data_IF_049175468616
#
_entry.id   IF_049175468616
#
_cell.length_a   1.000
_cell.length_b   1.000
_cell.length_c   1.000
_cell.angle_alpha   90.00
_cell.angle_beta   90.00
_cell.angle_gamma   90.00
#
_symmetry.space_group_name_H-M   'P 1'
#
loop_
_entity.id
_entity.type
_entity.pdbx_description
1 polymer ?
#
# COMPACT_ATOMS: atom_id res chain seq x y z
N UNK A 1 -5.01 2.22 -25.89
CA UNK A 1 -3.63 2.71 -24.87
C UNK A 1 -4.38 3.04 -23.45
N UNK A 2 -3.97 2.30 -22.19
CA UNK A 2 -4.69 2.88 -20.82
C UNK A 2 -4.94 4.45 -20.77
N UNK A 3 -5.80 5.29 -20.75
CA UNK A 3 -5.32 6.23 -20.44
C UNK A 3 -5.36 6.42 -18.80
N UNK A 4 -5.27 7.76 -18.52
CA UNK A 4 -4.81 8.12 -17.02
C UNK A 4 -6.10 7.92 -16.48
N UNK A 5 -7.53 8.35 -17.50
CA UNK A 5 -8.91 8.32 -16.83
C UNK A 5 -9.40 7.05 -16.13
N UNK A 6 -9.26 5.72 -17.47
CA UNK A 6 -9.63 4.42 -17.25
C UNK A 6 -8.77 4.00 -16.16
N UNK A 7 -7.52 3.73 -16.13
CA UNK A 7 -6.89 3.61 -14.77
C UNK A 7 -7.49 4.68 -13.71
N UNK A 8 -7.54 5.42 -13.66
CA UNK A 8 -7.85 6.08 -12.14
C UNK A 8 -9.21 5.56 -11.65
N UNK A 9 -10.35 5.52 -12.92
CA UNK A 9 -11.38 5.22 -12.75
C UNK A 9 -11.68 3.41 -12.12
N UNK A 10 -10.59 2.34 -12.59
CA UNK A 10 -10.82 1.38 -12.59
C UNK A 10 -10.59 1.33 -10.99
N UNK A 11 -9.32 1.93 -10.60
CA UNK A 11 -8.57 1.82 -9.52
C UNK A 11 -9.71 2.14 -8.36
N UNK A 12 -10.40 3.22 -8.32
CA UNK A 12 -10.97 3.59 -7.64
C UNK A 12 -12.45 3.01 -7.12
N UNK A 13 -13.19 2.43 -8.95
CA UNK A 13 -14.16 0.98 -8.53
C UNK A 13 -13.25 0.23 -7.66
N UNK A 14 -12.39 -0.36 -8.08
CA UNK A 14 -11.60 -1.55 -6.77
C UNK A 14 -11.65 -0.79 -5.29
N UNK A 15 -11.15 0.43 -5.27
CA UNK A 15 -11.17 0.90 -3.80
C UNK A 15 -12.70 1.00 -3.37
N UNK A 16 -13.51 1.54 -3.90
CA UNK A 16 -15.24 1.58 -3.72
C UNK A 16 -15.97 0.58 -3.40
N UNK A 17 -15.52 -1.00 -4.11
CA UNK A 17 -15.61 -2.22 -3.55
C UNK A 17 -15.06 -2.75 -1.87
N UNK A 18 -13.70 -2.35 -1.95
CA UNK A 18 -13.42 -2.78 -0.81
C UNK A 18 -14.02 -1.91 0.62
N UNK A 19 -13.97 -0.41 -0.01
CA UNK A 19 -14.84 0.17 1.35
C UNK A 19 -16.59 -0.46 1.52
N UNK A 20 -17.07 -0.78 0.90
CA UNK A 20 -18.13 -0.81 0.40
C UNK A 20 -18.43 -2.70 1.14
N UNK A 21 -17.25 -3.35 1.35
CA UNK A 21 -16.68 -4.54 2.51
C UNK A 21 -16.36 -4.40 3.52
N UNK A 22 -15.95 -3.05 4.07
CA UNK A 22 -15.63 -2.75 5.68
C UNK A 22 -17.05 -2.42 6.02
N UNK A 23 -17.96 -1.37 5.29
CA UNK A 23 -19.00 -1.16 5.73
C UNK A 23 -20.13 -2.38 5.80
N UNK A 24 -20.15 -3.41 4.94
CA UNK A 24 -20.42 -4.50 5.23
C UNK A 24 -20.38 -5.20 6.76
N UNK A 25 -18.95 -5.83 6.90
CA UNK A 25 -18.41 -5.73 8.38
C UNK A 25 -19.00 -4.89 9.19
N UNK A 26 -18.93 -3.24 8.82
CA UNK A 26 -19.43 -2.58 9.52
C UNK A 26 -20.43 -2.43 10.01
N UNK A 27 -21.66 -2.72 9.89
CA UNK A 27 -23.09 -2.86 9.91
C UNK A 27 -23.19 -4.31 11.03
N UNK A 28 -22.27 -5.78 10.38
CA UNK A 28 -22.49 -6.74 11.03
C UNK A 28 -21.93 -6.15 12.22
N UNK A 29 -21.02 -6.10 12.71
CA UNK A 29 -20.75 -5.67 13.85
C UNK A 29 -21.21 -4.58 15.20
N UNK A 30 -21.77 -3.67 14.04
CA UNK A 30 -22.44 -2.88 15.10
C UNK A 30 -23.99 -3.22 15.47
N UNK A 31 -24.08 -4.75 15.13
CA UNK A 31 -25.56 -4.99 15.32
C UNK A 31 -25.08 -6.82 16.43
N UNK A 32 -23.71 -6.69 16.61
CA UNK A 32 -22.53 -8.03 16.74
C UNK A 32 -22.10 -7.20 18.77
N UNK A 33 -21.22 -8.37 19.07
CA UNK A 33 -20.68 -8.72 20.12
C UNK A 33 -19.71 -7.05 20.13
N UNK A 34 -19.18 -6.98 21.76
CA UNK A 34 -17.97 -6.07 21.88
C UNK A 34 -16.95 -6.25 21.26
N UNK A 35 -16.73 -7.61 21.03
CA UNK A 35 -16.00 -8.20 19.92
C UNK A 35 -15.59 -7.98 18.93
N UNK A 36 -16.76 -7.56 18.03
CA UNK A 36 -17.09 -7.70 16.58
C UNK A 36 -16.87 -6.04 16.50
N UNK A 37 -17.33 -5.17 16.96
CA UNK A 37 -17.13 -3.82 17.18
C UNK A 37 -15.15 -3.65 17.56
N UNK A 38 -14.81 -4.52 18.55
CA UNK A 38 -13.46 -4.14 18.51
C UNK A 38 -12.56 -4.11 17.60
N UNK A 39 -12.95 -5.33 16.41
CA UNK A 39 -12.52 -5.88 15.52
C UNK A 39 -12.53 -4.75 14.47
N UNK A 40 -13.59 -4.10 14.23
CA UNK A 40 -13.86 -3.01 13.61
C UNK A 40 -13.11 -2.20 13.41
N UNK A 41 -12.86 -1.49 14.85
CA UNK A 41 -12.07 -0.22 15.08
C UNK A 41 -10.94 -0.04 14.92
N UNK A 42 -10.51 -1.35 15.27
CA UNK A 42 -9.08 -1.92 14.69
C UNK A 42 -8.62 -1.73 13.25
N UNK A 43 -9.43 -2.48 12.65
CA UNK A 43 -9.55 -2.60 11.29
C UNK A 43 -9.52 -0.81 10.21
N UNK A 44 -10.46 -0.55 11.00
CA UNK A 44 -10.56 0.79 10.63
C UNK A 44 -9.57 1.77 11.01
N UNK A 45 -8.32 1.74 12.06
CA UNK A 45 -7.37 2.10 12.47
C UNK A 45 -6.18 1.57 11.32
N UNK A 46 -6.24 0.50 11.14
CA UNK A 46 -5.09 0.00 10.14
C UNK A 46 -5.67 0.36 8.85
N UNK A 47 -6.40 0.45 8.23
CA UNK A 47 -6.81 0.97 7.11
C UNK A 47 -6.36 2.40 7.01
N UNK A 48 -7.05 3.30 7.57
CA UNK A 48 -7.45 5.05 7.38
C UNK A 48 -5.92 5.57 6.75
N UNK A 49 -4.82 4.80 7.48
CA UNK A 49 -3.45 5.54 6.98
C UNK A 49 -3.21 5.37 5.56
N UNK A 50 -3.78 4.14 5.06
CA UNK A 50 -3.79 3.41 3.57
C UNK A 50 -4.56 4.03 2.45
N UNK A 51 -5.70 4.55 3.29
CA UNK A 51 -7.07 5.05 2.42
C UNK A 51 -6.14 6.28 1.93
N UNK A 52 -5.66 7.27 3.31
CA UNK A 52 -5.39 8.54 2.99
C UNK A 52 -4.03 8.76 2.03
N UNK A 53 -2.94 7.74 2.00
CA UNK A 53 -1.80 8.06 1.60
C UNK A 53 -2.56 7.30 -0.46
N UNK A 54 -3.32 6.57 -0.30
CA UNK A 54 -4.00 5.75 -1.89
C UNK A 54 -4.60 6.88 -2.47
N UNK A 55 -5.83 7.74 -1.69
CA UNK A 55 -6.06 9.21 -2.26
C UNK A 55 -5.05 10.28 -2.65
N UNK A 56 -4.72 10.47 -1.77
CA UNK A 56 -3.44 11.50 -2.03
C UNK A 56 -2.69 11.26 -3.11
N UNK A 57 -1.91 10.10 -3.27
CA UNK A 57 -1.23 9.42 -4.57
C UNK A 57 -2.25 9.58 -5.61
N UNK A 58 -3.40 9.05 -5.40
CA UNK A 58 -4.46 9.33 -6.56
C UNK A 58 -4.83 10.73 -7.32
N UNK A 59 -5.18 11.71 -6.20
CA UNK A 59 -5.03 12.94 -6.69
C UNK A 59 -3.69 13.83 -7.19
N UNK A 60 -2.50 13.37 -6.66
CA UNK A 60 -1.58 13.71 -7.10
C UNK A 60 -1.09 13.47 -8.92
N UNK A 61 -1.52 12.06 -9.10
CA UNK A 61 -1.56 11.36 -10.40
C UNK A 61 -2.70 11.90 -11.24
N UNK A 62 -4.02 12.22 -10.76
CA UNK A 62 -4.79 12.74 -11.26
C UNK A 62 -4.67 14.32 -11.96
N UNK A 63 -3.76 15.22 -11.17
CA UNK A 63 -3.28 16.37 -11.40
C UNK A 63 -2.07 16.35 -12.57
N UNK A 64 -1.75 15.59 -12.22
CA UNK A 64 -0.20 14.99 -13.42
C UNK A 64 -0.60 15.00 -14.83
N UNK A 65 0.37 15.59 -15.37
CA UNK A 65 0.70 15.13 -16.78
C UNK A 65 1.02 14.09 -17.33
N UNK A 66 0.39 13.69 -18.58
CA UNK A 66 0.64 12.46 -18.91
C UNK A 66 2.45 11.55 -19.08
N UNK A 67 2.94 12.36 -19.25
CA UNK A 67 4.38 12.19 -18.89
C UNK A 67 4.66 11.45 -17.63
N UNK A 68 4.46 12.27 -16.83
CA UNK A 68 4.41 12.48 -15.07
C UNK A 68 3.61 11.25 -14.77
N UNK A 69 2.57 10.48 -15.11
CA UNK A 69 1.41 9.95 -15.03
C UNK A 69 2.05 8.22 -14.44
N UNK A 70 3.27 8.27 -15.52
CA UNK A 70 3.55 6.96 -15.82
C UNK A 70 4.54 6.73 -14.23
N UNK A 71 5.35 7.27 -14.27
CA UNK A 71 5.99 7.72 -12.97
C UNK A 71 4.91 7.73 -11.43
N UNK A 72 4.58 8.02 -11.69
CA UNK A 72 3.56 8.45 -10.55
C UNK A 72 2.46 6.87 -10.70
N UNK A 73 2.19 6.41 -11.49
CA UNK A 73 1.10 5.02 -11.67
C UNK A 73 1.86 3.99 -10.88
N UNK A 74 2.91 4.01 -10.54
CA UNK A 74 3.99 3.08 -9.83
C UNK A 74 3.81 2.89 -8.38
N UNK A 75 4.07 4.33 -8.29
CA UNK A 75 3.32 4.77 -6.69
C UNK A 75 1.75 4.52 -6.15
N UNK A 76 0.71 4.59 -7.28
CA UNK A 76 -0.42 4.18 -6.70
C UNK A 76 -0.90 2.62 -6.77
N UNK A 77 0.05 1.87 -7.54
CA UNK A 77 0.18 0.43 -7.52
C UNK A 77 0.58 0.08 -6.35
N UNK A 78 1.55 0.66 -6.01
CA UNK A 78 2.21 0.30 -4.61
C UNK A 78 1.32 0.57 -3.02
N UNK A 79 0.91 2.05 -3.21
CA UNK A 79 -0.11 2.22 -2.42
C UNK A 79 -1.36 1.09 -1.99
N UNK A 80 -2.12 1.14 -3.56
CA UNK A 80 -3.12 0.08 -4.12
C UNK A 80 -2.80 -1.31 -3.07
N UNK A 81 -1.48 -1.61 -3.50
CA UNK A 81 -1.02 -2.93 -3.04
C UNK A 81 -1.28 -2.96 -1.78
N UNK A 82 -0.75 -2.03 -0.93
CA UNK A 82 -0.68 -1.99 0.60
C UNK A 82 -1.85 -1.77 1.31
N UNK A 83 -3.04 -1.41 0.80
CA UNK A 83 -4.13 -1.16 1.50
C UNK A 83 -4.68 -2.40 1.42
N UNK A 84 -4.44 -3.47 -0.11
CA UNK A 84 -5.39 -4.58 0.01
C UNK A 84 -4.59 -5.60 1.15
N UNK A 85 -3.19 -5.75 1.46
CA UNK A 85 -2.78 -6.30 1.84
C UNK A 85 -3.00 -6.00 3.31
N UNK A 86 -2.96 -4.88 3.37
CA UNK A 86 -3.45 -4.22 5.11
C UNK A 86 -4.86 -4.58 5.58
N UNK A 87 -5.97 -4.49 4.45
CA UNK A 87 -7.57 -4.94 4.81
C UNK A 87 -7.52 -6.78 4.89
N UNK A 88 -6.64 -6.82 3.98
CA UNK A 88 -6.76 -9.03 4.03
C UNK A 88 -5.28 -9.36 5.46
N UNK A 89 -5.11 -8.69 6.18
CA UNK A 89 -4.12 -8.76 7.13
C UNK A 89 -5.21 -8.56 8.35
N UNK A 90 -6.38 -7.59 8.19
CA UNK A 90 -7.36 -7.10 9.35
C UNK A 90 -8.07 -8.07 9.72
N UNK A 91 -8.46 -8.78 8.41
CA UNK A 91 -9.60 -9.85 8.13
C UNK A 91 -9.24 -10.97 8.86
N UNK A 92 -7.96 -11.49 8.26
CA UNK A 92 -6.72 -12.82 8.40
C UNK A 92 -6.36 -12.54 9.62
N UNK A 93 -6.63 -11.73 10.63
CA UNK A 93 -5.99 -11.77 11.79
C UNK A 93 -7.08 -12.67 12.64
N UNK A 94 -6.82 -13.88 12.25
CA UNK A 94 -7.38 -15.35 13.08
C UNK A 94 -5.89 -16.02 13.36
N UNK A 95 -4.88 -16.04 12.37
CA UNK A 95 -3.55 -16.59 12.45
C UNK A 95 -2.62 -15.85 12.38
N UNK A 96 -1.85 -14.97 13.36
CA UNK A 96 -0.14 -15.32 13.39
C UNK A 96 0.61 -14.81 12.22
N UNK A 97 1.41 -13.60 12.81
CA UNK A 97 2.33 -13.10 12.38
C UNK A 97 3.23 -14.07 11.37
N UNK A 98 3.71 -13.52 9.81
CA UNK A 98 4.67 -13.85 9.07
C UNK A 98 4.26 -13.34 7.85
N UNK A 99 4.94 -12.27 7.46
CA UNK A 99 5.06 -11.18 6.01
C UNK A 99 5.51 -10.35 6.20
N UNK A 100 6.98 -10.23 6.86
CA UNK A 100 8.72 -9.69 6.22
C UNK A 100 8.78 -10.04 4.35
N UNK A 101 8.52 -9.61 3.63
CA UNK A 101 9.13 -9.98 2.41
C UNK A 101 8.50 -8.62 1.57
N UNK A 102 9.28 -7.40 0.86
CA UNK A 102 10.26 -7.48 0.31
C UNK A 102 11.14 -6.47 -0.04
N UNK A 103 11.77 -5.85 0.05
CA UNK A 103 12.62 -4.87 -0.82
C UNK A 103 14.48 -5.21 -0.70
N UNK A 104 14.66 -6.29 -1.61
CA UNK A 104 15.45 -6.04 -2.16
C UNK A 104 15.88 -5.07 -3.40
N UNK A 105 16.82 -4.06 -3.20
CA UNK A 105 17.79 -4.06 -4.84
C UNK A 105 18.55 -2.19 -4.40
N UNK A 106 19.21 -2.24 -3.66
CA UNK A 106 20.15 -1.52 -4.65
C UNK A 106 21.74 -1.84 -4.19
N UNK A 107 22.12 -2.42 -5.18
CA UNK A 107 23.51 -2.91 -5.15
C UNK A 107 24.02 -1.71 -5.93
N UNK A 108 24.95 -0.68 -5.07
CA UNK A 108 25.83 0.45 -5.28
C UNK A 108 27.01 -0.42 -5.44
N UNK A 109 27.82 -0.84 -6.67
CA UNK A 109 29.32 -1.41 -6.70
C UNK A 109 29.69 0.40 -6.45
N UNK A 110 30.62 0.22 -5.67
CA UNK A 110 31.95 1.12 -5.37
C UNK A 110 33.34 0.38 -5.96
N UNK A 111 33.06 -0.06 -6.56
CA UNK A 111 34.83 -0.56 -6.84
C UNK A 111 35.36 0.94 -7.12
N UNK A 112 36.72 0.87 -6.36
CA UNK A 112 37.63 1.83 -6.94
C UNK A 112 38.60 2.27 -5.60
N UNK A 113 40.04 1.15 -6.03
CA UNK A 113 41.12 1.38 -5.93
C UNK A 113 41.61 2.01 -4.48
N UNK A 114 42.05 1.61 -3.52
CA UNK A 114 43.52 1.78 -2.83
C UNK A 114 44.47 0.98 -2.82
N UNK A 115 45.13 0.90 -3.95
CA UNK A 115 46.40 -0.01 -3.45
C UNK A 115 47.73 0.87 -3.26
N UNK A 116 48.55 0.29 -2.40
CA UNK A 116 49.77 0.99 -1.64
C UNK A 116 50.01 1.37 -0.20
N UNK A 117 50.68 1.05 0.70
CA UNK A 117 52.17 0.99 0.49
C UNK A 117 52.07 0.32 2.30
N UNK A 118 52.80 -0.93 2.11
CA UNK A 118 54.30 -1.06 2.50
C UNK A 118 54.89 -0.49 3.86
N UNK A 119 55.50 -0.92 4.57
CA UNK A 119 56.64 -1.21 5.29
C UNK A 119 55.98 -1.97 7.02
N UNK A 120 56.62 -3.25 7.11
CA UNK A 120 57.46 -3.68 7.67
C UNK A 120 58.63 -2.59 8.47
N UNK A 121 58.01 -2.97 9.81
CA UNK A 121 59.48 -3.27 10.60
C UNK A 121 59.02 -3.94 12.18
#
# INVERSE_FOLDING_TARGET
>A
MVTRELYVEKIEAQFKKLASKVEDLRDQADRGSKEAKARLDRISKELKPHERAFRQQLNEARSASNEAWRDLRGGVEAAWRDLKDAYDKAISSHRRTAGTKSIPRRNSARTTGAKRSSAKR
#
